data_IF_861867475289
#
_entry.id   IF_861867475289
#
_cell.length_a   1.000
_cell.length_b   1.000
_cell.length_c   1.000
_cell.angle_alpha   90.00
_cell.angle_beta   90.00
_cell.angle_gamma   90.00
#
_symmetry.space_group_name_H-M   'P 1'
#
loop_
_entity.id
_entity.type
_entity.pdbx_description
1 polymer ?
#
# COMPACT_ATOMS: atom_id res chain seq x y z
N UNK A 1 18.94 -13.02 -2.92
CA UNK A 1 19.40 -12.15 -2.52
C UNK A 1 19.60 -11.33 -1.34
N UNK A 2 19.72 -10.80 -1.46
CA UNK A 2 19.63 -9.84 -1.07
C UNK A 2 18.34 -8.86 -0.81
N UNK A 3 17.46 -9.30 -1.06
CA UNK A 3 15.93 -8.82 -1.03
C UNK A 3 16.14 -7.67 0.44
N UNK A 4 15.54 -6.60 -0.02
CA UNK A 4 15.99 -5.25 1.00
C UNK A 4 14.75 -4.91 0.96
N UNK A 5 13.55 -5.50 0.15
CA UNK A 5 12.32 -4.64 1.00
C UNK A 5 11.26 -4.94 1.58
N UNK A 6 10.16 -4.18 1.88
CA UNK A 6 9.22 -4.89 3.13
C UNK A 6 8.84 -5.75 2.45
N UNK A 7 8.43 -7.02 3.69
CA UNK A 7 7.60 -8.06 3.83
C UNK A 7 6.35 -8.24 4.62
N UNK A 8 6.26 -7.35 5.43
CA UNK A 8 4.87 -7.31 5.79
C UNK A 8 4.71 -5.66 6.63
N UNK A 9 3.99 -4.86 6.08
CA UNK A 9 3.57 -3.48 6.88
C UNK A 9 1.81 -3.38 6.95
N UNK A 10 1.56 -2.89 8.16
CA UNK A 10 0.60 -2.78 8.68
C UNK A 10 0.77 -1.03 8.74
N UNK A 11 -0.46 -0.45 7.86
CA UNK A 11 -1.28 1.09 7.90
C UNK A 11 -2.41 1.14 9.02
N UNK A 12 -1.60 1.60 10.20
CA UNK A 12 -3.05 2.01 10.54
C UNK A 12 -2.86 3.60 11.07
N UNK A 13 -2.03 3.92 11.79
CA UNK A 13 -2.24 5.88 11.97
C UNK A 13 -3.18 6.38 12.23
N UNK A 14 -3.43 7.31 10.53
CA UNK A 14 -4.35 8.79 11.29
C UNK A 14 -5.86 8.47 11.00
N UNK A 15 -6.09 8.02 10.09
CA UNK A 15 -7.35 7.77 10.03
C UNK A 15 -8.07 8.72 8.46
N UNK A 16 -7.01 10.10 8.09
CA UNK A 16 -7.44 11.03 7.20
C UNK A 16 -6.97 10.25 6.14
N UNK A 17 -7.92 10.17 5.27
CA UNK A 17 -7.31 9.48 3.70
C UNK A 17 -6.20 9.73 2.83
N UNK A 18 -5.74 10.76 2.94
CA UNK A 18 -4.84 11.41 2.58
C UNK A 18 -3.21 10.83 2.91
N UNK A 19 -3.01 10.58 4.55
CA UNK A 19 -2.34 10.41 4.97
C UNK A 19 -2.07 8.75 4.54
N UNK A 20 -3.01 8.33 4.98
CA UNK A 20 -3.30 6.78 4.47
C UNK A 20 -2.72 6.32 3.27
N UNK A 21 -3.24 7.08 2.22
CA UNK A 21 -2.82 6.87 0.53
C UNK A 21 -1.48 7.16 0.32
N UNK A 22 -1.02 8.51 1.17
CA UNK A 22 0.52 8.60 1.29
C UNK A 22 1.23 7.84 1.68
N UNK A 23 1.07 7.27 2.97
CA UNK A 23 1.58 6.00 3.60
C UNK A 23 1.65 4.85 2.93
N UNK A 24 0.55 4.53 2.07
CA UNK A 24 0.46 3.12 1.95
C UNK A 24 1.60 3.10 0.25
N UNK A 25 1.25 3.86 -0.61
CA UNK A 25 1.72 4.67 -1.69
C UNK A 25 3.69 4.22 -1.38
N UNK A 26 3.68 4.94 -0.22
CA UNK A 26 5.43 4.80 -0.10
C UNK A 26 5.62 3.36 0.43
N UNK A 27 4.75 3.15 1.31
CA UNK A 27 5.61 1.57 1.81
C UNK A 27 4.93 0.37 0.32
N UNK A 28 4.10 0.60 -0.50
CA UNK A 28 3.79 -0.09 -1.82
C UNK A 28 5.47 -0.14 -2.68
N UNK A 29 5.87 0.97 -2.76
CA UNK A 29 7.36 1.17 -3.34
C UNK A 29 8.11 0.25 -3.16
N UNK A 30 8.23 0.34 -1.61
CA UNK A 30 9.39 -0.98 -0.76
C UNK A 30 9.32 -2.33 -0.72
N UNK A 31 7.78 -2.01 -0.94
CA UNK A 31 7.63 -3.84 -0.37
C UNK A 31 8.25 -4.64 -2.01
N UNK A 32 9.02 -5.96 -0.98
CA UNK A 32 8.75 -6.61 -1.80
C UNK A 32 7.96 -7.46 -2.80
N UNK A 33 8.20 -8.43 -3.98
CA UNK A 33 6.85 -9.31 -3.66
C UNK A 33 6.63 -10.66 -2.94
N UNK A 34 5.33 -10.72 -2.60
CA UNK A 34 4.55 -11.14 -1.71
C UNK A 34 4.53 -10.66 -0.47
N UNK A 35 5.08 -9.09 -0.48
CA UNK A 35 4.79 -8.81 1.17
C UNK A 35 3.25 -8.24 1.31
N UNK A 36 2.84 -8.55 2.20
CA UNK A 36 1.63 -8.55 2.94
C UNK A 36 1.62 -7.30 3.52
N UNK A 37 0.30 -6.73 3.01
CA UNK A 37 -0.36 -5.30 3.27
C UNK A 37 -1.13 -5.49 4.22
N UNK A 38 -1.38 -4.71 5.33
CA UNK A 38 -2.85 -4.16 6.05
C UNK A 38 -3.20 -2.89 6.09
N UNK A 39 -4.19 -2.45 5.76
CA UNK A 39 -4.91 -1.32 5.86
C UNK A 39 -5.94 -1.59 7.17
N UNK A 40 -5.66 -1.32 8.37
CA UNK A 40 -6.98 -1.25 9.41
C UNK A 40 -7.43 -0.09 9.31
N UNK A 41 -8.88 -0.18 9.72
CA UNK A 41 -9.86 0.86 10.37
C UNK A 41 -10.66 1.47 9.11
N UNK A 42 -10.70 -0.04 7.74
CA UNK A 42 -11.54 0.34 6.82
C UNK A 42 -12.70 0.66 7.06
N UNK A 43 -13.31 -0.22 7.81
CA UNK A 43 -14.63 0.70 8.36
C UNK A 43 -15.19 1.52 9.83
N UNK A 44 -13.74 2.03 9.81
CA UNK A 44 -13.50 2.96 10.98
C UNK A 44 -15.15 3.59 10.88
N UNK A 45 -16.10 4.15 11.82
CA UNK A 45 -17.17 4.78 11.68
C UNK A 45 -16.90 5.98 12.62
N UNK A 46 -16.09 6.83 12.90
CA UNK A 46 -16.09 7.50 13.53
C UNK A 46 -16.59 9.44 12.47
N UNK A 47 -15.86 8.64 11.42
CA UNK A 47 -16.50 9.71 10.04
C UNK A 47 -16.92 8.96 9.05
N UNK A 48 -17.85 10.21 8.23
CA UNK A 48 -18.51 9.80 7.34
C UNK A 48 -17.45 9.07 6.21
N UNK A 49 -17.81 8.03 5.35
CA UNK A 49 -16.78 7.48 4.71
C UNK A 49 -16.44 8.75 3.67
N UNK A 50 -17.14 9.00 2.99
CA UNK A 50 -16.73 9.74 1.93
C UNK A 50 -16.28 10.91 2.04
N UNK A 51 -15.64 11.31 3.41
CA UNK A 51 -14.86 12.75 3.77
C UNK A 51 -13.61 12.17 3.91
N UNK A 52 -12.26 13.25 3.51
CA UNK A 52 -11.14 13.20 4.25
C UNK A 52 -10.49 12.71 5.46
N UNK A 53 -11.38 12.72 6.18
CA UNK A 53 -11.11 11.98 7.77
C UNK A 53 -12.15 10.76 7.90
N UNK A 54 -11.92 10.09 6.64
CA UNK A 54 -12.12 8.26 6.72
C UNK A 54 -11.19 8.00 5.90
N UNK A 55 -10.21 6.92 6.62
CA UNK A 55 -9.48 6.21 5.85
C UNK A 55 -10.11 5.69 4.73
N UNK A 56 -11.27 5.22 4.34
CA UNK A 56 -11.43 4.25 3.57
C UNK A 56 -11.52 4.65 2.10
N UNK A 57 -11.79 6.17 1.50
CA UNK A 57 -11.53 6.88 0.70
C UNK A 57 -9.99 7.16 0.10
N UNK A 58 -8.71 6.95 0.83
CA UNK A 58 -7.52 6.62 0.56
C UNK A 58 -7.38 5.27 0.69
N UNK A 59 -7.70 4.91 1.10
CA UNK A 59 -7.68 2.37 0.67
C UNK A 59 -7.93 2.40 -0.26
N UNK A 60 -9.50 3.22 -0.67
CA UNK A 60 -10.04 2.90 -2.05
C UNK A 60 -9.37 3.59 -3.01
N UNK A 61 -8.82 4.18 -2.98
CA UNK A 61 -8.03 5.00 -3.81
C UNK A 61 -6.38 4.19 -4.64
N UNK A 62 -6.17 3.95 -3.24
CA UNK A 62 -4.54 3.17 -3.34
C UNK A 62 -5.04 1.67 -3.88
N UNK A 63 -6.38 0.83 -3.78
CA UNK A 63 -6.44 -0.74 -4.33
C UNK A 63 -7.03 -0.35 -5.62
N UNK A 64 -7.47 0.71 -6.32
CA UNK A 64 -8.10 1.07 -7.35
C UNK A 64 -6.76 1.35 -8.48
N UNK A 65 -6.01 2.51 -7.62
CA UNK A 65 -4.51 2.43 -8.91
C UNK A 65 -3.60 1.40 -9.18
N UNK A 66 -3.82 0.38 -7.60
CA UNK A 66 -2.84 -0.75 -7.76
C UNK A 66 -3.45 -2.22 -7.94
N UNK A 67 -4.69 -1.96 -8.75
CA UNK A 67 -5.49 -3.44 -8.52
C UNK A 67 -4.99 -4.19 -9.47
N UNK A 68 -4.20 -4.42 -10.07
CA UNK A 68 -3.76 -5.36 -10.84
C UNK A 68 -2.54 -5.82 -10.18
N UNK A 69 -1.77 -5.14 -9.05
CA UNK A 69 -0.43 -5.41 -8.44
C UNK A 69 -0.81 -6.63 -7.06
N UNK A 70 -1.80 -7.12 -6.64
CA UNK A 70 -2.38 -7.82 -5.65
C UNK A 70 -3.04 -8.68 -5.68
N UNK A 71 -3.57 -9.79 -4.91
CA UNK A 71 -4.42 -9.89 -4.19
C UNK A 71 -5.46 -9.98 -3.20
N UNK A 72 -6.07 -9.91 -2.97
CA UNK A 72 -7.18 -9.68 -1.21
C UNK A 72 -7.08 -10.66 -0.83
N UNK A 73 -6.64 -11.10 0.05
CA UNK A 73 -6.84 -11.92 1.21
C UNK A 73 -7.54 -11.99 1.75
N UNK A 74 -7.90 -10.81 2.80
CA UNK A 74 -9.47 -10.46 3.74
C UNK A 74 -9.89 -9.27 3.01
N UNK A 75 -11.19 -8.97 3.35
CA UNK A 75 -11.82 -7.66 3.29
C UNK A 75 -12.65 -7.66 4.74
N UNK A 76 -12.89 -6.93 4.98
CA UNK A 76 -13.39 -6.56 6.59
C UNK A 76 -13.14 -5.39 6.97
N UNK A 77 -13.31 -5.38 8.25
CA UNK A 77 -13.00 -3.86 9.03
C UNK A 77 -11.57 -3.97 8.96
N UNK A 78 -10.80 -4.78 8.28
CA UNK A 78 -8.91 -4.82 8.09
C UNK A 78 -9.32 -5.50 6.55
N UNK A 79 -8.80 -4.19 5.45
CA UNK A 79 -8.28 -5.16 3.89
C UNK A 79 -6.51 -5.62 4.22
N UNK A 80 -6.39 -7.06 3.53
CA UNK A 80 -5.11 -7.32 3.66
C UNK A 80 -5.22 -7.83 2.29
N UNK A 81 -3.74 -7.56 2.12
CA UNK A 81 -3.72 -7.98 0.48
C UNK A 81 -2.24 -8.43 0.69
N UNK A 82 -2.02 -9.07 -0.48
CA UNK A 82 -0.67 -9.55 -0.71
C UNK A 82 0.19 -9.16 -2.36
N UNK A 83 0.94 -8.53 -2.13
CA UNK A 83 1.29 -8.12 -3.44
C UNK A 83 2.24 -9.13 -4.10
N UNK A 84 1.63 -8.71 -5.62
CA UNK A 84 2.48 -10.01 -6.34
C UNK A 84 3.52 -9.25 -7.73
N UNK A 85 3.74 -7.88 -7.68
CA UNK A 85 5.00 -7.67 -8.57
C UNK A 85 6.20 -7.12 -7.48
N UNK A 86 7.09 -7.16 -8.36
CA UNK A 86 8.50 -6.88 -7.67
C UNK A 86 8.23 -5.42 -6.98
N UNK A 87 9.29 -5.10 -6.37
CA UNK A 87 9.96 -3.81 -5.05
C UNK A 87 10.24 -2.95 -6.62
N UNK A 88 9.36 -1.54 -6.55
CA UNK A 88 9.20 -0.46 -8.00
C UNK A 88 10.53 0.46 -7.32
N UNK A 89 10.71 0.72 -6.61
CA UNK A 89 11.86 1.33 -5.74
C UNK A 89 13.28 0.85 -6.03
N UNK A 90 13.26 -0.69 -6.10
CA UNK A 90 14.74 -0.82 -6.70
C UNK A 90 14.41 -1.50 -8.06
N UNK A 91 13.52 -1.93 -8.80
CA UNK A 91 13.79 -1.49 -10.28
C UNK A 91 14.42 -0.13 -10.86
N UNK A 92 13.66 0.56 -10.45
CA UNK A 92 14.37 2.12 -10.60
C UNK A 92 14.95 2.56 -10.15
N UNK A 93 15.67 1.95 -9.37
CA UNK A 93 17.27 2.19 -8.50
C UNK A 93 18.29 1.50 -10.39
N UNK A 94 17.78 0.26 -10.41
CA UNK A 94 18.40 -0.52 -11.28
C UNK A 94 18.47 0.02 -12.43
N UNK A 95 17.68 0.85 -13.03
CA UNK A 95 17.03 1.71 -14.61
C UNK A 95 18.22 2.62 -14.17
N UNK A 96 18.20 3.21 -13.19
CA UNK A 96 19.18 4.74 -13.12
C UNK A 96 20.56 4.20 -13.30
N UNK A 97 20.66 3.17 -12.66
CA UNK A 97 21.73 2.84 -12.69
C UNK A 97 22.52 2.53 -14.01
N UNK A 98 21.66 1.77 -15.13
CA UNK A 98 22.03 1.46 -15.96
C UNK A 98 21.89 2.88 -17.00
N UNK A 99 21.18 3.49 -17.00
CA UNK A 99 21.20 4.45 -18.01
C UNK A 99 22.20 5.69 -18.01
N UNK A 100 22.71 5.76 -16.73
CA UNK A 100 23.30 6.77 -16.47
C UNK A 100 24.67 6.40 -16.97
N UNK A 101 24.79 5.64 -17.56
CA UNK A 101 26.53 4.71 -17.92
C UNK A 101 26.60 6.23 -19.92
#
# INVERSE_FOLDING_TARGET
QNQTGFNFVYIDGSHRSDDTLLDAEMAWRMASKSCVLVFDDYEWNQAKENTIEHPKSGIDAFLTTHRDEYRTLYKGYQIIIQKEVPMRLGFLLSDINTDEV
#
